data_IF_275567786086
#
_entry.id   IF_275567786086
#
_cell.length_a   1.000
_cell.length_b   1.000
_cell.length_c   1.000
_cell.angle_alpha   90.00
_cell.angle_beta   90.00
_cell.angle_gamma   90.00
#
_symmetry.space_group_name_H-M   'P 1'
#
loop_
_entity.id
_entity.type
_entity.pdbx_description
1 polymer ?
#
# COMPACT_ATOMS: atom_id res chain seq x y z
N UNK A 1 -4.70 -1.54 20.42
CA UNK A 1 -3.81 -1.77 19.16
C UNK A 1 -3.14 -3.06 19.92
N UNK A 2 -2.78 -3.95 19.39
CA UNK A 2 -1.84 -5.32 19.52
C UNK A 2 -0.31 -4.59 19.35
N UNK A 3 0.62 -5.63 20.00
CA UNK A 3 2.41 -5.03 19.49
C UNK A 3 2.64 -5.56 17.98
N UNK A 4 1.84 -6.27 17.80
CA UNK A 4 2.30 -7.04 16.08
C UNK A 4 1.73 -5.27 15.34
N UNK A 5 0.62 -5.32 15.23
CA UNK A 5 -0.20 -3.57 14.69
C UNK A 5 0.53 -2.49 14.82
N UNK A 6 1.90 -2.03 15.77
CA UNK A 6 2.57 -1.07 15.92
C UNK A 6 3.88 -1.50 15.32
N UNK A 7 3.99 -2.76 15.06
CA UNK A 7 5.28 -2.86 14.30
C UNK A 7 5.02 -3.14 13.32
N UNK A 8 4.01 -2.98 12.49
CA UNK A 8 3.21 -2.84 11.57
C UNK A 8 3.24 -1.64 10.71
N UNK A 9 2.81 -0.67 11.81
CA UNK A 9 2.66 0.75 11.46
C UNK A 9 3.69 1.61 11.65
N UNK A 10 4.97 0.91 12.16
CA UNK A 10 6.30 1.52 12.43
C UNK A 10 7.07 1.53 11.01
N UNK A 11 7.01 0.13 10.65
CA UNK A 11 7.71 -0.01 9.18
C UNK A 11 6.87 0.70 7.97
N UNK A 12 5.57 1.19 7.99
CA UNK A 12 4.80 1.86 7.08
C UNK A 12 5.28 3.45 7.22
N UNK A 13 5.21 3.45 8.13
CA UNK A 13 5.94 4.87 8.61
C UNK A 13 7.23 5.25 7.98
N UNK A 14 8.23 4.23 8.04
CA UNK A 14 9.92 4.43 7.72
C UNK A 14 9.59 4.57 6.20
N UNK A 15 8.57 3.33 5.47
CA UNK A 15 8.70 3.23 4.55
C UNK A 15 7.82 4.71 3.64
N UNK A 16 6.89 5.09 4.32
CA UNK A 16 6.61 6.84 3.48
C UNK A 16 7.21 7.48 4.04
N UNK A 17 8.56 7.82 5.01
CA UNK A 17 9.45 8.36 5.05
C UNK A 17 10.66 8.40 4.19
N UNK A 18 11.01 7.23 3.97
CA UNK A 18 11.79 6.82 2.19
C UNK A 18 13.38 7.29 3.19
N UNK A 19 14.04 7.77 2.09
CA UNK A 19 15.00 8.57 2.43
C UNK A 19 14.97 9.85 3.19
N UNK A 20 14.17 10.45 3.25
CA UNK A 20 14.00 11.80 4.41
C UNK A 20 14.51 11.37 6.18
N UNK A 21 15.14 12.35 6.35
CA UNK A 21 15.41 12.64 7.88
C UNK A 21 13.80 12.86 8.56
N UNK A 22 13.64 11.89 10.22
CA UNK A 22 12.87 11.83 10.45
C UNK A 22 12.13 13.54 10.65
N UNK A 23 13.44 14.30 10.21
CA UNK A 23 12.86 16.05 11.19
C UNK A 23 12.40 16.50 9.34
N UNK A 24 13.12 16.39 8.64
CA UNK A 24 12.11 16.70 7.63
C UNK A 24 10.89 15.81 7.20
N UNK A 25 10.53 14.98 7.49
CA UNK A 25 9.38 13.89 7.48
C UNK A 25 8.36 14.86 8.58
N UNK A 26 8.98 14.83 9.85
CA UNK A 26 7.92 15.42 10.46
C UNK A 26 7.39 17.19 10.37
N UNK A 27 8.47 17.73 9.37
CA UNK A 27 8.02 19.15 9.05
C UNK A 27 7.45 18.83 7.99
N UNK A 28 6.88 18.19 6.78
CA UNK A 28 6.04 17.73 5.78
C UNK A 28 4.99 17.36 6.79
N UNK A 29 5.02 16.62 7.67
CA UNK A 29 3.42 16.41 8.42
C UNK A 29 3.08 17.20 9.26
N UNK A 30 3.85 18.40 9.65
CA UNK A 30 3.52 19.51 10.98
C UNK A 30 3.68 19.03 11.96
N UNK A 31 4.85 18.16 12.17
CA UNK A 31 4.92 17.51 13.50
C UNK A 31 6.62 17.47 14.28
N UNK A 32 6.88 17.17 15.29
CA UNK A 32 7.63 17.20 15.49
C UNK A 32 8.89 15.83 15.04
N UNK A 33 10.20 15.86 14.78
CA UNK A 33 11.09 14.81 15.03
C UNK A 33 10.83 13.54 15.72
N UNK A 34 10.82 14.14 16.54
CA UNK A 34 10.61 13.21 18.00
C UNK A 34 9.49 12.48 17.99
N UNK A 35 8.12 13.09 17.62
CA UNK A 35 7.05 12.64 17.11
C UNK A 35 7.11 11.58 16.56
N UNK A 36 8.07 11.98 15.19
CA UNK A 36 8.25 10.54 14.19
C UNK A 36 8.83 9.38 14.80
N UNK A 37 10.06 9.77 15.63
CA UNK A 37 10.98 8.86 16.30
C UNK A 37 10.06 7.93 17.07
N UNK A 38 9.33 8.36 17.79
CA UNK A 38 8.13 7.51 19.05
C UNK A 38 7.45 6.52 17.81
N UNK A 39 6.72 7.43 16.85
CA UNK A 39 6.00 6.37 16.32
C UNK A 39 6.71 4.81 15.41
N UNK A 40 7.52 5.31 14.49
CA UNK A 40 8.95 4.51 14.09
C UNK A 40 9.18 3.47 15.16
N UNK A 41 9.48 3.83 16.45
CA UNK A 41 9.51 2.49 17.60
C UNK A 41 8.65 2.24 17.69
N UNK A 42 7.10 2.34 18.02
CA UNK A 42 6.12 1.78 18.22
C UNK A 42 5.18 2.28 19.61
N UNK A 43 6.84 3.54 20.09
CA UNK A 43 6.16 3.47 21.66
C UNK A 43 4.59 4.86 21.54
N UNK A 44 4.58 5.03 21.08
CA UNK A 44 3.34 6.02 20.50
C UNK A 44 2.23 5.57 19.41
N UNK A 45 1.44 6.00 19.15
CA UNK A 45 0.23 5.96 17.72
C UNK A 45 -0.07 7.37 17.42
N UNK A 46 0.05 7.62 15.88
CA UNK A 46 0.19 9.00 15.46
C UNK A 46 -1.46 8.88 15.64
N UNK A 47 -2.13 10.26 16.13
CA UNK A 47 -3.50 10.32 15.47
C UNK A 47 -3.88 10.55 14.27
N UNK A 48 -5.39 10.36 14.21
CA UNK A 48 -6.34 10.28 12.76
C UNK A 48 -5.69 11.23 11.71
N UNK A 49 -5.68 12.11 11.92
CA UNK A 49 -4.90 13.18 11.07
C UNK A 49 -3.67 12.58 10.63
N UNK A 50 -3.10 12.66 11.46
CA UNK A 50 -1.34 12.12 11.04
C UNK A 50 -1.26 10.96 10.36
N UNK A 51 -2.48 9.74 10.60
CA UNK A 51 -2.45 8.45 9.88
C UNK A 51 -3.02 8.81 8.78
N UNK A 52 -3.89 9.73 8.24
CA UNK A 52 -4.28 10.03 6.80
C UNK A 52 -3.37 10.82 6.19
N UNK A 53 -2.25 11.50 6.64
CA UNK A 53 -1.33 12.19 6.17
C UNK A 53 -0.34 11.00 5.37
N UNK A 54 -0.03 9.78 6.30
CA UNK A 54 1.08 8.81 6.25
C UNK A 54 0.54 8.05 5.23
N UNK A 55 -0.68 7.74 5.34
CA UNK A 55 -1.33 6.97 4.28
C UNK A 55 -1.80 7.09 3.18
N UNK A 56 -1.84 8.46 2.91
CA UNK A 56 -2.12 9.33 1.65
C UNK A 56 -0.58 9.26 0.74
N UNK A 57 0.48 9.77 1.46
CA UNK A 57 1.86 9.22 1.33
C UNK A 57 2.27 8.11 1.16
N UNK A 58 1.70 7.40 1.27
CA UNK A 58 2.28 5.66 0.84
C UNK A 58 1.40 5.43 0.21
N UNK A 59 0.80 6.03 -0.41
CA UNK A 59 -0.70 5.72 -1.82
C UNK A 59 -1.50 4.93 -1.28
N UNK A 60 -2.07 4.71 0.30
CA UNK A 60 -3.21 4.26 0.46
C UNK A 60 -4.25 5.45 1.11
N UNK A 61 -5.53 4.79 0.89
CA UNK A 61 -6.49 5.75 1.64
C UNK A 61 -6.42 5.39 3.32
N UNK A 62 -7.26 6.42 3.85
CA UNK A 62 -7.53 6.03 5.63
C UNK A 62 -7.49 4.21 5.93
N UNK A 63 -8.61 4.09 5.12
CA UNK A 63 -9.82 2.47 5.26
C UNK A 63 -8.87 1.34 4.74
N UNK A 64 -8.08 1.81 3.75
CA UNK A 64 -7.33 1.04 3.60
C UNK A 64 -6.18 0.52 4.39
N UNK A 65 -5.70 1.78 5.11
CA UNK A 65 -4.93 1.72 6.08
C UNK A 65 -4.89 0.81 7.33
N UNK A 66 -5.74 1.67 7.81
CA UNK A 66 -6.39 1.27 9.18
C UNK A 66 -6.60 -0.39 8.91
N UNK A 67 -7.51 -0.74 7.62
CA UNK A 67 -7.51 -2.65 7.68
C UNK A 67 -6.15 -2.90 7.52
N UNK A 68 -5.14 -2.68 6.99
CA UNK A 68 -3.56 -3.32 7.07
C UNK A 68 -3.10 -3.13 8.58
N UNK A 69 -3.38 -2.21 9.03
CA UNK A 69 -3.30 -2.31 10.55
C UNK A 69 -3.87 -3.20 11.51
N UNK A 70 -5.00 -3.70 11.58
CA UNK A 70 -5.58 -4.26 12.39
C UNK A 70 -5.86 -5.48 12.25
N UNK A 71 -4.71 -6.01 11.38
CA UNK A 71 -4.64 -7.28 10.96
C UNK A 71 -5.71 -8.01 10.34
N UNK A 72 -6.32 -7.67 9.97
CA UNK A 72 -7.77 -8.15 8.59
C UNK A 72 -6.84 -8.21 7.74
N UNK A 73 -5.89 -9.37 7.29
CA UNK A 73 -5.32 -9.96 5.79
C UNK A 73 -6.18 -8.92 4.73
N UNK A 74 -6.20 -8.15 4.19
CA UNK A 74 -6.56 -7.64 2.73
C UNK A 74 -5.86 -8.91 1.98
N UNK A 75 -5.95 -10.07 2.19
CA UNK A 75 -6.33 -11.42 1.27
C UNK A 75 -6.73 -11.38 -0.29
N UNK A 76 -7.29 -10.07 -0.36
CA UNK A 76 -7.57 -9.48 -1.39
C UNK A 76 -6.30 -8.96 -2.21
N UNK A 77 -5.67 -9.72 -3.48
CA UNK A 77 -4.96 -8.77 -4.09
C UNK A 77 -6.01 -7.59 -4.53
N UNK A 78 -5.08 -6.30 -4.05
CA UNK A 78 -6.08 -5.08 -4.87
C UNK A 78 -7.58 -4.95 -5.34
N UNK A 79 -8.83 -5.21 -4.59
CA UNK A 79 -9.92 -5.57 -4.80
C UNK A 79 -10.01 -5.39 -6.58
N UNK A 80 -9.79 -6.33 -7.28
CA UNK A 80 -9.82 -6.07 -8.77
C UNK A 80 -11.31 -5.53 -8.96
N UNK A 81 -11.12 -4.23 -9.35
CA UNK A 81 -12.74 -3.75 -10.12
C UNK A 81 -12.69 -4.95 -11.47
N UNK A 82 -13.59 -5.24 -11.90
CA UNK A 82 -13.65 -5.97 -13.12
C UNK A 82 -13.75 -5.16 -14.17
N UNK A 83 -14.88 -4.09 -13.65
CA UNK A 83 -15.25 -3.04 -14.03
C UNK A 83 -13.94 -1.70 -14.52
N UNK A 84 -13.55 -1.73 -13.78
CA UNK A 84 -12.41 -0.56 -13.63
C UNK A 84 -11.01 -1.22 -14.79
N UNK A 85 -11.00 -2.79 -14.41
CA UNK A 85 -9.87 -2.94 -15.39
C UNK A 85 -10.87 -3.22 -16.81
N UNK A 86 -11.41 -3.28 -17.28
CA UNK A 86 -12.32 -3.40 -18.49
C UNK A 86 -12.24 -1.94 -19.02
N UNK A 87 -12.73 -1.06 -18.04
CA UNK A 87 -13.11 0.65 -18.52
C UNK A 87 -11.80 1.06 -19.20
N UNK A 88 -10.55 0.84 -18.45
CA UNK A 88 -9.58 1.12 -18.67
C UNK A 88 -8.60 0.50 -20.16
N UNK A 89 -8.97 -0.41 -20.39
CA UNK A 89 -8.45 -1.06 -21.73
C UNK A 89 -9.20 -0.47 -22.38
N UNK A 90 -10.09 0.01 -22.75
CA UNK A 90 -11.03 0.14 -23.79
C UNK A 90 -10.29 1.79 -24.35
N UNK A 91 -9.40 2.54 -23.39
CA UNK A 91 -9.02 3.05 -23.57
C UNK A 91 -7.62 3.57 -23.91
N UNK A 92 -6.94 2.31 -23.97
CA UNK A 92 -5.30 1.95 -23.75
C UNK A 92 -5.36 1.98 -25.75
N UNK A 93 -3.66 2.82 -25.97
CA UNK A 93 -3.06 2.58 -27.53
C UNK A 93 -2.88 0.71 -27.20
N UNK A 94 -3.01 0.89 -28.88
CA UNK A 94 -2.84 -0.88 -29.07
C UNK A 94 -1.95 -1.48 -28.68
N UNK A 95 -0.74 -0.78 -28.78
CA UNK A 95 0.71 -1.15 -28.13
C UNK A 95 0.65 -1.78 -26.65
N UNK A 96 -0.33 -1.17 -25.77
CA UNK A 96 -0.41 -1.62 -24.27
C UNK A 96 -1.10 -2.64 -24.22
N UNK A 97 -2.53 -2.67 -25.09
CA UNK A 97 -3.32 -3.60 -25.23
C UNK A 97 -2.61 -5.18 -25.35
N UNK A 98 -1.53 -4.87 -26.40
CA UNK A 98 -0.99 -5.90 -26.68
C UNK A 98 0.01 -6.88 -25.62
N UNK A 99 0.48 -6.02 -24.71
CA UNK A 99 1.07 -6.01 -23.77
C UNK A 99 0.27 -6.77 -22.66
N UNK A 100 -0.95 -6.46 -22.64
CA UNK A 100 -1.68 -6.79 -21.32
C UNK A 100 -2.25 -8.35 -21.88
N UNK A 101 -2.75 -8.57 -23.43
CA UNK A 101 -2.74 -9.82 -23.63
C UNK A 101 -1.88 -10.65 -23.76
N UNK A 102 -0.24 -10.23 -23.89
CA UNK A 102 0.29 -11.33 -23.69
C UNK A 102 0.31 -12.10 -22.36
N UNK A 103 0.85 -10.45 -21.21
CA UNK A 103 0.81 -11.07 -19.62
C UNK A 103 -0.79 -11.83 -19.62
N UNK A 104 -1.92 -11.77 -19.72
CA UNK A 104 -3.10 -12.84 -19.96
C UNK A 104 -2.57 -14.32 -20.26
N UNK A 105 -2.07 -14.40 -21.51
CA UNK A 105 -1.93 -15.43 -22.02
C UNK A 105 -0.82 -16.48 -21.11
N UNK A 106 0.50 -15.50 -21.06
CA UNK A 106 1.12 -16.24 -20.25
C UNK A 106 0.55 -16.87 -18.63
N UNK A 107 0.20 -16.28 -18.17
CA UNK A 107 -0.80 -16.62 -17.15
C UNK A 107 -1.78 -17.81 -17.60
N UNK A 108 -2.26 -17.81 -18.55
CA UNK A 108 -2.91 -18.96 -18.62
C UNK A 108 -2.01 -20.18 -18.98
N UNK A 109 -1.16 -20.14 -19.72
CA UNK A 109 -0.27 -21.03 -20.09
C UNK A 109 0.31 -21.57 -18.82
N UNK A 110 1.31 -20.95 -17.72
CA UNK A 110 1.35 -21.41 -16.77
C UNK A 110 0.47 -22.01 -15.43
N UNK A 111 -0.92 -21.69 -15.78
CA UNK A 111 -1.80 -22.59 -14.87
C UNK A 111 -2.44 -23.96 -15.64
N UNK A 112 -2.24 -23.69 -17.11
CA UNK A 112 -2.37 -24.91 -17.85
C UNK A 112 -1.26 -25.89 -17.40
N UNK A 113 -0.12 -25.80 -17.18
CA UNK A 113 0.63 -26.28 -16.99
C UNK A 113 0.70 -27.21 -15.66
N UNK A 114 0.87 -26.31 -14.86
CA UNK A 114 0.72 -26.53 -13.23
C UNK A 114 -0.71 -27.27 -13.15
N UNK A 115 -1.84 -27.68 -14.13
CA UNK A 115 -2.77 -28.09 -13.55
C UNK A 115 -2.61 -30.19 -14.60
N UNK A 116 -1.45 -29.95 -15.13
CA UNK A 116 -1.64 -31.29 -15.67
C UNK A 116 0.06 -32.19 -15.09
N UNK A 117 0.23 -32.00 -13.60
CA UNK A 117 1.10 -32.97 -13.23
C UNK A 117 0.23 -33.48 -12.23
#
# INVERSE_FOLDING_TARGET
MNIQNRQKLSEIIKTARGSMSQRAFGKLLGVSATAVQLWERGDTVPETENLAKIAARAGYSLEEFLSILDGNSVSQAPEINDNDIVKKIQFLPQSQVALIGKAVADRFAASAEAAGE
#
